data_IF_508599572978
#
_entry.id   IF_508599572978
#
_cell.length_a   1.000
_cell.length_b   1.000
_cell.length_c   1.000
_cell.angle_alpha   90.00
_cell.angle_beta   90.00
_cell.angle_gamma   90.00
#
_symmetry.space_group_name_H-M   'P 1'
#
loop_
_entity.id
_entity.type
_entity.pdbx_description
1 polymer ?
#
# COMPACT_ATOMS: atom_id res chain seq x y z
N UNK A 1 0.59 -8.67 -13.52
CA UNK A 1 0.47 -7.20 -13.68
C UNK A 1 -1.22 -6.94 -13.49
N UNK A 2 -2.49 -8.10 -13.54
CA UNK A 2 -3.60 -7.42 -13.70
C UNK A 2 -4.19 -8.02 -11.67
N UNK A 3 -3.20 -8.06 -11.84
CA UNK A 3 -3.44 -8.57 -9.92
C UNK A 3 -3.61 -7.23 -9.43
N UNK A 4 -2.30 -6.43 -9.70
CA UNK A 4 -1.78 -4.90 -8.54
C UNK A 4 -2.88 -4.46 -8.85
N UNK A 5 -2.87 -3.81 -11.00
CA UNK A 5 -3.95 -3.23 -10.81
C UNK A 5 -5.32 -3.23 -10.33
N UNK A 6 -5.97 -4.60 -10.07
CA UNK A 6 -7.20 -4.44 -9.53
C UNK A 6 -6.83 -4.14 -7.63
N UNK A 7 -6.06 -4.57 -7.56
CA UNK A 7 -5.71 -3.70 -5.74
C UNK A 7 -5.53 -2.45 -5.80
N UNK A 8 -5.14 -1.82 -7.10
CA UNK A 8 -5.22 -0.44 -6.90
C UNK A 8 -6.28 0.31 -7.13
N UNK A 9 -7.61 -0.41 -7.60
CA UNK A 9 -8.31 -0.08 -7.87
C UNK A 9 -9.76 -0.15 -6.55
N UNK A 10 -9.25 -1.35 -6.17
CA UNK A 10 -10.29 -2.15 -5.02
C UNK A 10 -10.92 -1.26 -3.80
N UNK A 11 -10.12 0.09 -3.77
CA UNK A 11 -10.56 1.42 -2.79
C UNK A 11 -11.42 2.49 -3.55
N UNK A 12 -11.51 1.99 -4.51
CA UNK A 12 -12.11 3.99 -5.38
C UNK A 12 -13.89 3.30 -4.37
N UNK A 13 -14.24 4.72 -4.53
CA UNK A 13 -15.80 4.41 -3.75
C UNK A 13 -15.51 3.99 -2.06
N UNK A 14 -14.66 3.99 -1.40
CA UNK A 14 -14.59 3.42 -0.12
C UNK A 14 -14.35 4.78 0.92
N UNK A 15 -15.16 4.41 1.58
CA UNK A 15 -15.92 5.58 2.68
C UNK A 15 -15.16 5.88 4.27
N UNK A 16 -14.84 6.57 4.52
CA UNK A 16 -14.10 6.59 5.86
C UNK A 16 -15.32 7.25 6.48
N UNK A 17 -15.84 6.51 8.00
CA UNK A 17 -16.99 7.20 8.74
C UNK A 17 -16.23 7.57 10.30
N UNK A 18 -16.61 8.46 11.10
CA UNK A 18 -16.62 8.61 12.62
C UNK A 18 -18.06 8.01 13.03
N UNK A 19 -17.38 7.53 14.32
CA UNK A 19 -18.90 6.80 14.67
C UNK A 19 -18.87 7.12 16.04
N UNK A 20 -20.41 7.26 16.18
CA UNK A 20 -20.81 7.98 17.65
C UNK A 20 -22.07 6.17 18.23
N UNK A 21 -21.84 6.23 19.42
CA UNK A 21 -22.93 5.29 19.77
C UNK A 21 -23.45 3.75 18.50
N UNK A 22 -21.82 3.38 18.02
CA UNK A 22 -22.08 2.55 17.05
C UNK A 22 -22.79 3.07 15.80
N UNK A 23 -23.34 3.92 15.16
CA UNK A 23 -23.89 4.53 14.18
C UNK A 23 -23.17 5.76 13.49
N UNK A 24 -23.32 5.94 12.38
CA UNK A 24 -22.62 6.92 11.10
C UNK A 24 -22.49 8.29 12.10
N UNK A 25 -21.26 9.23 12.25
CA UNK A 25 -22.02 10.61 12.42
C UNK A 25 -21.29 11.47 11.75
N UNK A 26 -19.80 10.99 11.21
CA UNK A 26 -19.83 12.13 10.26
C UNK A 26 -18.69 11.42 8.72
N UNK A 27 -19.20 11.69 7.72
CA UNK A 27 -18.20 11.05 6.55
C UNK A 27 -16.93 11.95 6.52
N UNK A 28 -15.63 11.35 6.97
CA UNK A 28 -14.49 11.89 6.92
C UNK A 28 -13.88 11.75 5.71
N UNK A 29 -13.73 10.93 4.85
CA UNK A 29 -13.14 10.68 3.57
C UNK A 29 -13.90 9.93 2.69
N UNK A 30 -13.82 10.34 1.02
CA UNK A 30 -14.02 9.00 0.02
C UNK A 30 -13.10 9.24 -0.66
N UNK A 31 -12.51 7.48 -0.56
CA UNK A 31 -11.54 7.46 -1.48
C UNK A 31 -11.84 7.61 -3.09
N UNK A 32 -11.98 8.62 -3.89
CA UNK A 32 -12.43 8.74 -5.19
C UNK A 32 -11.51 8.44 -6.40
N UNK A 33 -10.26 8.57 -5.70
CA UNK A 33 -9.31 8.08 -7.33
C UNK A 33 -9.08 6.96 -6.77
N UNK A 34 -8.12 6.18 -8.27
CA UNK A 34 -7.13 5.02 -7.63
C UNK A 34 -5.96 5.07 -7.37
N UNK A 35 -5.98 4.18 -6.16
CA UNK A 35 -4.18 4.28 -5.48
C UNK A 35 -3.29 4.27 -6.38
N UNK A 36 -2.06 4.69 -6.01
CA UNK A 36 -0.84 5.11 -6.89
C UNK A 36 -0.12 3.86 -6.05
N UNK A 37 1.10 3.48 -6.38
CA UNK A 37 1.65 2.21 -5.86
C UNK A 37 2.33 2.21 -4.59
N UNK A 38 2.44 3.60 -4.27
CA UNK A 38 3.04 4.13 -2.80
C UNK A 38 2.36 4.48 -1.38
N UNK A 39 2.65 4.40 -0.35
CA UNK A 39 2.12 4.91 0.77
C UNK A 39 1.74 6.79 0.06
N UNK A 40 0.40 6.69 0.03
CA UNK A 40 -0.50 7.70 0.29
C UNK A 40 -1.63 8.80 1.42
N UNK A 41 -1.49 9.79 1.57
CA UNK A 41 -1.80 10.16 2.68
C UNK A 41 -2.99 11.04 2.34
N UNK A 42 -4.40 11.10 2.65
CA UNK A 42 -5.45 11.74 2.41
C UNK A 42 -5.35 12.87 3.49
N UNK A 43 -5.97 13.84 3.31
CA UNK A 43 -5.96 14.85 4.14
C UNK A 43 -7.60 15.02 4.59
N UNK A 44 -8.05 15.22 5.69
CA UNK A 44 -9.58 15.23 6.10
C UNK A 44 -9.83 16.81 6.27
N UNK A 45 -10.47 17.39 5.35
CA UNK A 45 -10.49 18.56 5.23
C UNK A 45 -11.42 19.33 6.34
N UNK A 46 -12.22 18.65 7.33
CA UNK A 46 -13.11 19.19 8.70
C UNK A 46 -12.74 18.03 9.95
N UNK A 47 -11.40 18.16 10.41
CA UNK A 47 -11.35 17.24 11.47
C UNK A 47 -12.10 17.21 12.80
N UNK A 48 -12.75 16.14 12.61
CA UNK A 48 -13.64 16.02 14.18
C UNK A 48 -12.72 14.83 15.33
N UNK A 49 -13.36 14.64 16.29
CA UNK A 49 -12.33 13.96 17.60
C UNK A 49 -13.75 12.51 17.26
N UNK A 50 -13.06 11.63 17.25
CA UNK A 50 -13.55 10.51 17.13
C UNK A 50 -12.35 8.77 17.60
N UNK A 51 -13.41 8.01 18.49
CA UNK A 51 -12.21 6.86 19.01
C UNK A 51 -12.55 5.83 18.07
N UNK A 52 -14.00 5.56 17.48
CA UNK A 52 -14.39 4.52 16.58
C UNK A 52 -14.37 5.35 15.43
N UNK A 53 -13.77 4.65 14.58
CA UNK A 53 -13.89 4.60 12.85
C UNK A 53 -14.48 3.32 12.36
N UNK A 54 -15.01 3.65 11.21
CA UNK A 54 -15.29 2.53 10.20
C UNK A 54 -15.23 2.95 8.86
N UNK A 55 -14.25 1.94 7.91
CA UNK A 55 -14.28 2.20 6.65
C UNK A 55 -15.33 1.00 5.78
N UNK A 56 -15.80 1.61 4.94
CA UNK A 56 -16.73 1.06 4.03
C UNK A 56 -16.47 0.45 2.76
N UNK A 57 -16.50 -0.40 2.36
CA UNK A 57 -15.41 -0.74 0.87
C UNK A 57 -16.43 -0.97 -0.40
N UNK A 58 -16.53 -0.53 -1.67
CA UNK A 58 -17.58 -0.89 -2.24
C UNK A 58 -17.48 -2.76 -2.78
N UNK A 59 -16.35 -3.15 -2.84
CA UNK A 59 -16.65 -4.86 -2.92
C UNK A 59 -16.45 -5.26 -1.40
N UNK A 60 -17.04 -6.35 -1.86
CA UNK A 60 -16.12 -7.50 -0.11
C UNK A 60 -14.87 -8.17 -0.26
N UNK A 61 -14.60 -8.57 -1.61
CA UNK A 61 -13.15 -8.72 -1.49
C UNK A 61 -11.95 -7.68 -1.75
N UNK A 62 -11.30 -7.91 -0.54
CA UNK A 62 -9.90 -6.57 -0.24
C UNK A 62 -8.58 -7.21 -0.36
N UNK A 63 -7.70 -6.21 -0.84
CA UNK A 63 -6.32 -7.03 -0.61
C UNK A 63 -5.50 -5.41 -0.50
N UNK A 64 -5.18 -4.62 0.71
CA UNK A 64 -4.61 -3.88 1.15
C UNK A 64 -3.54 -4.06 2.15
N UNK A 65 -2.89 -3.67 2.07
CA UNK A 65 -1.41 -3.39 2.63
C UNK A 65 -1.00 -2.93 3.63
N UNK A 66 -1.70 -1.32 4.03
CA UNK A 66 -1.46 -0.73 5.12
C UNK A 66 -2.30 0.46 5.50
N UNK A 67 -3.29 0.74 6.70
CA UNK A 67 -3.81 1.42 7.02
C UNK A 67 -3.47 2.48 8.29
N UNK A 68 -3.41 3.50 8.10
CA UNK A 68 -2.72 4.57 9.10
C UNK A 68 -3.79 5.50 9.73
N UNK A 69 -4.06 6.39 10.57
CA UNK A 69 -4.42 7.57 11.23
C UNK A 69 -3.81 8.24 11.81
N UNK A 70 -3.98 9.48 11.51
CA UNK A 70 -2.89 11.08 12.08
C UNK A 70 -4.00 11.94 12.77
N UNK A 71 -3.72 12.43 14.05
CA UNK A 71 -4.01 13.44 14.39
C UNK A 71 -3.09 14.72 14.80
N UNK A 72 -3.16 16.05 14.27
CA UNK A 72 -2.13 16.61 13.81
C UNK A 72 -0.85 16.66 13.43
N UNK A 73 -1.03 15.66 11.98
CA UNK A 73 0.35 15.39 11.82
C UNK A 73 1.13 14.01 12.53
N UNK A 74 0.66 13.40 13.48
CA UNK A 74 1.51 12.58 14.47
C UNK A 74 0.43 11.08 14.00
N UNK A 75 1.43 9.63 13.72
CA UNK A 75 0.99 8.50 13.82
C UNK A 75 0.18 8.31 14.62
N UNK A 76 -1.48 7.50 14.89
CA UNK A 76 -1.76 7.17 16.02
C UNK A 76 -1.51 5.82 15.78
N UNK A 77 -1.05 5.14 17.15
CA UNK A 77 -0.36 3.71 17.49
C UNK A 77 -1.43 3.07 18.34
N UNK A 78 -1.39 1.70 18.56
CA UNK A 78 -2.28 1.32 19.18
C UNK A 78 -3.39 0.39 18.99
N UNK A 79 -4.07 0.85 17.55
CA UNK A 79 -5.43 0.69 16.91
C UNK A 79 -6.11 -0.92 17.06
N UNK A 80 -6.77 -1.02 16.99
CA UNK A 80 -7.46 -2.59 17.21
C UNK A 80 -8.44 -2.51 15.76
N UNK A 81 -8.46 -3.56 15.54
CA UNK A 81 -9.39 -3.98 14.48
C UNK A 81 -10.96 -4.82 15.29
N UNK A 82 -12.10 -4.28 15.32
CA UNK A 82 -12.83 -4.78 15.95
C UNK A 82 -13.78 -5.88 15.02
N UNK A 83 -13.42 -5.41 13.84
CA UNK A 83 -14.54 -6.52 12.70
C UNK A 83 -13.76 -7.92 12.73
N UNK A 84 -14.84 -8.69 12.60
CA UNK A 84 -14.05 -10.63 12.20
C UNK A 84 -14.25 -10.32 10.70
N UNK A 85 -12.26 -10.63 10.36
CA UNK A 85 -11.92 -10.58 8.81
C UNK A 85 -11.52 -12.01 8.50
N UNK A 86 -12.12 -12.54 8.12
CA UNK A 86 -12.41 -13.54 7.49
C UNK A 86 -10.08 -13.70 6.31
N UNK A 87 -9.57 -14.07 6.44
CA UNK A 87 -8.48 -14.08 5.70
C UNK A 87 -8.09 -15.06 5.02
N UNK A 88 -7.29 -15.20 3.87
CA UNK A 88 -6.96 -16.35 2.82
C UNK A 88 -5.68 -16.93 3.05
N UNK A 89 -4.48 -16.33 4.14
CA UNK A 89 -3.45 -17.27 4.75
C UNK A 89 -3.27 -16.42 6.15
N UNK A 90 -2.53 -17.47 6.72
CA UNK A 90 -1.66 -16.68 7.93
C UNK A 90 -0.89 -15.57 8.02
N UNK A 91 -0.31 -15.78 6.50
CA UNK A 91 0.58 -14.09 6.66
C UNK A 91 -0.35 -12.78 5.97
N UNK A 92 -1.45 -13.15 5.55
CA UNK A 92 -2.46 -12.03 5.01
C UNK A 92 -3.78 -11.39 5.99
N UNK A 93 -3.13 -12.07 7.81
CA UNK A 93 -4.38 -11.28 8.75
C UNK A 93 -4.53 -10.03 8.41
N UNK A 94 -5.53 -9.77 9.25
CA UNK A 94 -6.26 -8.57 9.76
C UNK A 94 -5.12 -7.24 10.22
N UNK A 95 -4.90 -7.69 11.43
CA UNK A 95 -3.45 -7.20 11.87
C UNK A 95 -2.28 -6.55 11.26
N UNK A 96 -1.98 -7.19 9.90
CA UNK A 96 -1.23 -6.72 8.59
C UNK A 96 -2.17 -5.10 8.23
N UNK A 97 -2.89 -4.82 8.41
CA UNK A 97 -3.65 -3.62 7.96
C UNK A 97 -3.07 -2.23 8.76
N UNK A 98 -2.22 -2.63 10.16
CA UNK A 98 -2.47 -1.51 11.32
C UNK A 98 -0.94 -1.93 11.59
N UNK A 99 -0.05 -3.11 11.52
CA UNK A 99 1.39 -3.08 11.63
C UNK A 99 2.17 -2.16 11.54
N UNK A 100 2.47 -1.20 10.95
CA UNK A 100 2.95 -0.11 10.45
C UNK A 100 4.14 -0.72 9.41
N UNK A 101 3.67 -1.86 8.13
CA UNK A 101 4.68 -2.34 7.96
C UNK A 101 3.70 -2.23 5.99
N UNK A 102 4.92 -1.48 5.25
CA UNK A 102 4.54 -1.83 4.32
C UNK A 102 4.33 -3.05 3.40
N UNK A 103 5.09 -3.83 3.23
CA UNK A 103 5.46 -5.18 2.85
C UNK A 103 4.61 -6.41 3.39
N UNK A 104 3.56 -6.02 4.31
CA UNK A 104 2.85 -6.56 4.92
C UNK A 104 1.17 -6.33 4.45
N UNK A 105 0.50 -7.49 4.06
CA UNK A 105 -1.11 -7.51 3.72
C UNK A 105 -1.79 -7.95 4.30
N UNK A 106 -3.41 -7.58 4.64
CA UNK A 106 -4.44 -8.21 4.47
C UNK A 106 -5.12 -8.63 3.17
N UNK A 107 -5.26 -9.88 3.08
CA UNK A 107 -6.14 -10.28 1.75
C UNK A 107 -7.02 -11.14 2.25
N UNK A 108 -8.89 -10.59 1.90
CA UNK A 108 -9.81 -11.16 2.42
C UNK A 108 -11.29 -10.83 2.12
N UNK A 109 -12.25 -11.31 2.70
CA UNK A 109 -13.43 -11.20 2.17
C UNK A 109 -14.02 -10.27 3.64
N UNK A 110 -14.32 -9.05 3.55
CA UNK A 110 -15.65 -8.51 4.37
C UNK A 110 -16.74 -8.02 3.87
N UNK A 111 -17.11 -9.87 4.19
CA UNK A 111 -18.44 -10.17 4.53
C UNK A 111 -19.77 -8.98 4.50
N UNK A 112 -19.38 -7.99 5.96
CA UNK A 112 -20.27 -7.03 5.60
C UNK A 112 -20.00 -5.63 5.08
N UNK A 113 -18.97 -5.44 4.33
CA UNK A 113 -18.57 -4.37 3.64
C UNK A 113 -18.22 -2.92 4.56
N UNK A 114 -17.42 -3.40 5.70
CA UNK A 114 -16.81 -2.38 5.98
C UNK A 114 -15.92 -2.96 7.64
N UNK A 115 -15.05 -2.20 7.75
CA UNK A 115 -13.83 -2.59 8.83
C UNK A 115 -13.92 -1.62 9.94
N UNK A 116 -14.29 -2.13 11.14
CA UNK A 116 -14.29 -1.25 12.54
C UNK A 116 -13.16 -0.93 13.33
N UNK A 117 -12.11 0.05 13.10
CA UNK A 117 -11.23 0.50 14.08
C UNK A 117 -11.62 1.52 15.61
N UNK A 118 -11.18 0.52 16.30
CA UNK A 118 -10.85 1.29 18.10
C UNK A 118 -9.43 2.16 17.75
N UNK A 119 -9.76 3.54 17.92
CA UNK A 119 -8.19 4.13 17.95
C UNK A 119 -7.91 4.10 19.63
N UNK A 120 -8.45 3.34 19.94
CA UNK A 120 -8.05 3.31 21.50
C UNK A 120 -8.59 4.45 22.40
N UNK A 121 -8.19 5.94 21.78
CA UNK A 121 -8.38 7.01 22.66
C UNK A 121 -9.61 7.91 21.74
N UNK A 122 -10.19 8.99 22.30
CA UNK A 122 -10.54 9.91 21.04
C UNK A 122 -9.29 10.81 20.79
N UNK A 123 -9.35 10.97 19.05
CA UNK A 123 -8.53 11.79 18.36
C UNK A 123 -9.02 12.41 17.86
N UNK A 124 -8.46 13.90 17.39
CA UNK A 124 -9.06 14.51 15.97
C UNK A 124 -8.81 14.58 14.52
N UNK A 125 -8.47 13.59 14.14
CA UNK A 125 -8.43 12.78 12.95
C UNK A 125 -7.99 13.59 11.67
N UNK A 126 -6.57 14.10 11.39
CA UNK A 126 -6.61 15.26 10.14
C UNK A 126 -5.60 14.12 9.04
N UNK A 127 -5.77 12.92 9.09
CA UNK A 127 -5.07 12.38 7.61
C UNK A 127 -5.48 11.05 7.87
N UNK A 128 -5.66 10.17 6.86
CA UNK A 128 -5.73 9.23 6.89
C UNK A 128 -4.57 8.39 5.66
N UNK A 129 -3.44 7.74 6.39
CA UNK A 129 -2.47 6.73 5.37
C UNK A 129 -3.47 5.60 4.40
N UNK A 130 -2.97 5.62 3.42
CA UNK A 130 -3.24 3.87 2.92
C UNK A 130 -2.03 3.53 1.77
N UNK A 131 -1.64 2.64 2.29
CA UNK A 131 -1.18 1.64 1.13
C UNK A 131 -1.49 0.51 0.52
N UNK A 132 -1.99 0.47 -0.83
CA UNK A 132 -2.30 -0.63 -1.60
C UNK A 132 -1.51 -1.97 -1.32
N UNK A 133 -1.91 -3.26 -1.06
CA UNK A 133 -1.12 -4.10 -1.49
C UNK A 133 -0.85 -4.54 -2.89
N UNK A 134 0.29 -4.73 -2.72
CA UNK A 134 1.76 -4.53 -4.31
C UNK A 134 1.70 -6.07 -3.38
N UNK A 135 1.53 -7.32 -4.69
CA UNK A 135 2.67 -8.23 -4.28
C UNK A 135 4.02 -7.56 -5.06
N UNK A 136 4.83 -7.75 -3.72
CA UNK A 136 6.13 -6.85 -4.68
C UNK A 136 6.92 -8.28 -4.79
N UNK A 137 7.26 -7.43 -6.17
CA UNK A 137 8.65 -8.08 -6.97
C UNK A 137 9.83 -8.44 -6.49
N UNK A 138 10.27 -7.26 -5.40
CA UNK A 138 10.87 -7.09 -4.77
C UNK A 138 11.00 -7.73 -3.52
N UNK A 139 10.92 -9.25 -3.17
CA UNK A 139 11.30 -9.67 -1.92
C UNK A 139 12.50 -9.44 -1.37
N UNK A 140 12.01 -9.52 0.28
CA UNK A 140 13.21 -9.28 0.92
C UNK A 140 13.94 -10.55 1.23
N UNK A 141 15.43 -9.94 0.95
CA UNK A 141 16.70 -11.08 0.83
C UNK A 141 16.59 -11.58 -0.85
N UNK A 142 15.78 -10.92 -1.29
CA UNK A 142 16.45 -11.14 -2.85
C UNK A 142 17.27 -10.34 -3.63
N UNK A 143 18.13 -10.51 -3.98
CA UNK A 143 19.08 -9.74 -5.11
C UNK A 143 18.44 -8.77 -6.53
N UNK A 144 18.65 -8.14 -6.58
CA UNK A 144 17.79 -7.08 -7.75
C UNK A 144 19.56 -6.59 -8.10
N UNK A 145 19.65 -6.37 -9.79
CA UNK A 145 19.98 -5.74 -10.53
C UNK A 145 19.91 -4.59 -11.32
N UNK A 146 20.06 -3.42 -11.44
CA UNK A 146 19.91 -2.16 -12.28
C UNK A 146 21.03 -2.66 -13.07
N UNK A 147 20.85 -2.47 -14.47
CA UNK A 147 21.26 -2.41 -15.61
C UNK A 147 21.08 -1.27 -16.75
N UNK A 148 21.69 -0.38 -17.39
CA UNK A 148 21.34 0.16 -18.46
C UNK A 148 21.81 0.04 -19.91
N UNK A 149 21.86 0.07 -20.82
CA UNK A 149 22.02 -0.15 -22.16
C UNK A 149 22.77 0.56 -22.85
N UNK A 150 23.98 0.30 -23.26
CA UNK A 150 25.18 0.99 -23.84
C UNK A 150 25.83 -0.01 -24.89
N UNK A 151 25.53 -0.38 -25.81
CA UNK A 151 25.91 -1.22 -26.86
C UNK A 151 25.97 -2.49 -26.40
N UNK A 152 25.73 -3.19 -24.72
CA UNK A 152 25.37 -4.35 -23.98
C UNK A 152 25.16 -3.67 -22.62
N UNK A 153 24.56 -4.80 -21.89
CA UNK A 153 24.47 -4.47 -19.97
C UNK A 153 24.96 -4.08 -19.43
N UNK A 154 25.47 -2.80 -19.20
CA UNK A 154 26.28 -2.07 -18.06
C UNK A 154 25.05 -2.39 -16.68
N UNK A 155 25.96 -3.36 -15.62
CA UNK A 155 25.78 -3.02 -14.31
C UNK A 155 25.78 -1.49 -13.66
N UNK A 156 24.71 -1.13 -12.99
CA UNK A 156 24.88 0.07 -12.11
C UNK A 156 25.11 -0.01 -10.72
N UNK A 157 24.06 -1.19 -10.04
CA UNK A 157 24.07 -1.61 -8.67
C UNK A 157 23.46 -2.70 -8.79
N UNK A 158 23.50 -3.54 -7.85
CA UNK A 158 23.23 -4.38 -6.97
C UNK A 158 22.35 -4.70 -5.67
N UNK A 159 21.17 -4.16 -5.42
CA UNK A 159 20.74 -4.27 -3.52
C UNK A 159 19.70 -5.13 -3.53
N UNK A 160 19.92 -5.91 -2.14
CA UNK A 160 18.67 -7.11 -1.50
C UNK A 160 17.52 -5.87 -1.75
N UNK A 161 15.90 -6.67 -1.89
CA UNK A 161 14.88 -5.96 -1.62
C UNK A 161 14.54 -5.87 -0.21
N UNK A 162 13.54 -4.70 -0.23
CA UNK A 162 13.41 -4.16 1.09
C UNK A 162 11.45 -4.96 1.60
N UNK A 163 11.19 -5.04 0.53
CA UNK A 163 9.79 -5.57 0.11
C UNK A 163 8.89 -4.62 -0.49
N UNK A 164 9.60 -3.38 -0.05
CA UNK A 164 8.61 -2.37 -1.13
C UNK A 164 9.45 -1.37 -1.73
N UNK A 165 10.57 -1.07 -1.79
CA UNK A 165 11.05 -0.21 -2.93
C UNK A 165 12.49 -0.59 -3.33
N UNK A 166 13.04 -0.05 -4.55
CA UNK A 166 14.76 -0.04 -4.30
C UNK A 166 15.31 1.47 -5.10
N UNK A 167 16.04 2.21 -4.65
CA UNK A 167 16.54 3.45 -4.46
C UNK A 167 17.93 2.89 -5.18
N UNK A 168 18.04 3.76 -6.72
CA UNK A 168 19.38 3.52 -7.38
C UNK A 168 20.10 4.58 -8.03
N UNK A 169 20.90 5.18 -7.34
CA UNK A 169 21.61 6.28 -7.67
C UNK A 169 22.45 6.31 -9.30
N UNK A 170 23.10 7.50 -9.50
CA UNK A 170 24.21 7.43 -10.48
C UNK A 170 23.04 7.11 -11.75
N UNK A 171 22.02 7.06 -12.14
CA UNK A 171 20.91 5.91 -13.41
C UNK A 171 21.47 7.25 -14.54
N UNK A 172 21.94 6.92 -15.37
CA UNK A 172 22.40 7.49 -16.75
C UNK A 172 20.58 7.62 -17.61
N UNK A 173 20.57 9.01 -17.41
CA UNK A 173 19.12 10.08 -17.87
C UNK A 173 18.93 9.23 -19.59
N UNK A 174 17.73 9.09 -19.80
CA UNK A 174 17.18 8.47 -21.22
C UNK A 174 17.59 7.43 -21.57
N UNK A 175 18.25 6.63 -20.78
CA UNK A 175 18.64 4.88 -20.66
C UNK A 175 17.78 4.20 -20.94
N UNK A 176 17.75 3.05 -21.72
CA UNK A 176 17.05 1.72 -21.78
C UNK A 176 17.42 1.08 -20.29
N UNK A 177 16.56 1.12 -19.31
CA UNK A 177 16.99 0.21 -18.13
C UNK A 177 16.55 -1.04 -17.65
N UNK A 178 16.90 -1.60 -17.30
CA UNK A 178 16.73 -3.05 -17.07
C UNK A 178 17.16 -4.06 -15.97
N UNK A 179 15.82 -4.01 -15.02
CA UNK A 179 15.82 -4.55 -13.55
C UNK A 179 15.70 -6.03 -13.45
N UNK A 180 16.84 -6.57 -13.13
CA UNK A 180 16.60 -8.29 -12.90
C UNK A 180 16.72 -9.05 -11.61
N UNK A 181 15.89 -9.40 -11.23
CA UNK A 181 15.72 -10.63 -10.51
C UNK A 181 16.78 -11.53 -10.27
N UNK A 182 18.14 -11.49 -8.98
CA UNK A 182 19.37 -12.61 -9.40
C UNK A 182 19.73 -13.46 -8.34
N UNK A 183 18.46 -13.67 -7.49
CA UNK A 183 18.75 -14.65 -6.79
C UNK A 183 18.56 -16.08 -6.60
N UNK A 184 19.26 -16.70 -5.94
CA UNK A 184 19.09 -18.03 -6.23
C UNK A 184 18.21 -18.80 -6.76
N UNK A 185 17.72 -19.83 -7.58
CA UNK A 185 16.54 -20.60 -7.37
C UNK A 185 15.21 -19.99 -8.21
N UNK A 186 15.57 -18.68 -8.80
CA UNK A 186 14.53 -18.16 -9.54
C UNK A 186 14.71 -18.10 -10.72
N UNK A 187 13.75 -17.76 -11.72
CA UNK A 187 13.90 -17.83 -12.55
C UNK A 187 13.80 -16.70 -12.91
N UNK A 188 14.88 -16.33 -14.13
CA UNK A 188 15.38 -14.93 -14.19
C UNK A 188 14.02 -13.66 -14.58
N UNK A 189 13.43 -12.86 -13.67
CA UNK A 189 13.01 -12.33 -14.64
C UNK A 189 13.21 -10.92 -14.85
N UNK A 190 13.43 -10.40 -15.94
CA UNK A 190 13.56 -9.10 -16.54
C UNK A 190 12.33 -8.15 -16.46
N UNK A 191 12.54 -6.32 -16.26
CA UNK A 191 11.90 -5.79 -16.16
C UNK A 191 12.33 -4.81 -17.31
N UNK A 192 12.33 -4.16 -18.21
CA UNK A 192 12.97 -3.14 -19.58
C UNK A 192 12.11 -1.78 -19.68
N UNK A 193 12.50 -1.17 -19.49
CA UNK A 193 11.89 0.41 -19.24
C UNK A 193 12.59 1.24 -19.41
N UNK A 194 11.89 2.46 -19.94
CA UNK A 194 12.76 3.65 -19.85
C UNK A 194 12.54 4.79 -18.96
N UNK A 195 12.77 5.67 -18.23
CA UNK A 195 12.66 6.68 -16.95
C UNK A 195 12.78 8.22 -17.85
N UNK A 196 11.65 8.18 -18.21
CA UNK A 196 11.39 9.92 -18.66
C UNK A 196 10.62 10.86 -17.84
N UNK A 197 11.21 12.22 -17.36
CA UNK A 197 9.91 13.27 -17.02
C UNK A 197 9.51 12.63 -15.76
N UNK A 198 10.68 12.47 -14.67
CA UNK A 198 9.57 11.29 -13.67
C UNK A 198 8.65 10.32 -13.52
N UNK A 199 8.72 9.09 -15.12
CA UNK A 199 7.86 8.42 -15.29
C UNK A 199 8.50 7.20 -15.49
N UNK A 200 7.85 6.40 -15.08
CA UNK A 200 8.30 5.10 -15.87
C UNK A 200 7.87 4.36 -16.96
N UNK A 201 8.31 4.27 -18.40
CA UNK A 201 8.07 3.78 -19.45
C UNK A 201 8.24 2.32 -19.12
N UNK A 202 7.27 1.38 -19.19
CA UNK A 202 7.55 -0.03 -19.80
C UNK A 202 7.73 -0.80 -20.76
N UNK A 203 8.56 -1.29 -21.34
CA UNK A 203 8.50 -1.95 -22.74
C UNK A 203 8.38 -3.71 -22.64
#
# INVERSE_FOLDING_TARGET
FNENRKNLTSLKGSELWGMKNGKKDKLLYTINDTLQIQHQLFRIDDPMSYRFVRLYLPSPGIALGELSFYSADKLITGIQILSPLPHNNEDEKPEMLIDGLSDTAFSGEVSKGYIDFDLNNEYKLSAIGISPYIRSWLGKSNTYELSYWENEWRTIERKEGNGSYLIFNNVPRKALLKLSHCSKNTQEHHRIFLYEDGKVIWL
#
